data_IF_464089469397
#
_entry.id   IF_464089469397
#
_cell.length_a   1.000
_cell.length_b   1.000
_cell.length_c   1.000
_cell.angle_alpha   90.00
_cell.angle_beta   90.00
_cell.angle_gamma   90.00
#
_symmetry.space_group_name_H-M   'P 1'
#
loop_
_entity.id
_entity.type
_entity.pdbx_description
1 polymer ?
#
# COMPACT_ATOMS: atom_id res chain seq x y z
N UNK A 1 -17.21 39.47 15.01
CA UNK A 1 -17.90 38.14 14.07
C UNK A 1 -19.57 38.45 14.12
N UNK A 2 -19.94 38.18 13.04
CA UNK A 2 -21.40 37.98 12.83
C UNK A 2 -21.76 36.39 13.14
N UNK A 3 -23.06 36.43 14.22
CA UNK A 3 -22.75 34.89 14.33
C UNK A 3 -23.07 33.67 13.41
N UNK A 4 -23.57 34.74 12.03
CA UNK A 4 -24.06 34.20 10.58
C UNK A 4 -22.47 33.73 9.79
N UNK A 5 -20.94 34.42 10.42
CA UNK A 5 -19.75 34.23 10.14
C UNK A 5 -19.11 32.89 10.72
N UNK A 6 -19.73 32.90 12.35
CA UNK A 6 -19.48 31.79 13.10
C UNK A 6 -19.85 30.59 12.78
N UNK A 7 -21.04 30.49 11.91
CA UNK A 7 -22.67 29.49 11.67
C UNK A 7 -21.63 28.99 10.14
N UNK A 8 -21.18 29.58 9.29
CA UNK A 8 -20.58 29.58 7.64
C UNK A 8 -19.22 28.91 8.65
N UNK A 9 -18.71 29.20 9.30
CA UNK A 9 -17.09 28.53 9.26
C UNK A 9 -16.92 27.34 10.11
N UNK A 10 -18.08 27.24 11.23
CA UNK A 10 -18.51 25.68 11.91
C UNK A 10 -19.32 25.03 10.36
N UNK A 11 -19.45 25.22 10.10
CA UNK A 11 -20.55 24.35 8.93
C UNK A 11 -19.08 23.91 7.28
N UNK A 12 -18.75 25.13 7.26
CA UNK A 12 -17.32 24.90 6.20
C UNK A 12 -16.23 23.87 7.23
N UNK A 13 -16.28 23.97 8.55
CA UNK A 13 -15.18 22.99 9.02
C UNK A 13 -15.79 21.39 9.08
N UNK A 14 -17.12 21.37 9.32
CA UNK A 14 -17.99 20.53 9.30
C UNK A 14 -18.21 19.47 8.15
N UNK A 15 -18.21 20.48 7.06
CA UNK A 15 -18.33 19.82 5.74
C UNK A 15 -16.80 19.28 4.81
N UNK A 16 -15.60 19.57 5.75
CA UNK A 16 -14.52 19.02 5.61
C UNK A 16 -14.14 17.61 5.61
N UNK A 17 -15.09 16.78 6.47
CA UNK A 17 -15.17 15.64 6.77
C UNK A 17 -15.20 14.15 5.84
N UNK A 18 -16.27 14.56 4.88
CA UNK A 18 -16.92 13.78 4.04
C UNK A 18 -15.86 13.13 2.93
N UNK A 19 -14.77 12.24 3.11
CA UNK A 19 -13.82 11.49 2.36
C UNK A 19 -14.02 9.96 3.88
N UNK A 20 -15.44 9.24 3.27
CA UNK A 20 -15.83 8.20 4.45
C UNK A 20 -15.25 7.03 3.69
N UNK A 21 -14.85 6.83 2.94
CA UNK A 21 -14.29 5.22 2.28
C UNK A 21 -13.28 4.24 2.94
N UNK A 22 -13.89 4.46 4.46
CA UNK A 22 -12.82 3.74 5.69
C UNK A 22 -14.05 3.40 6.59
N UNK A 23 -13.35 2.31 6.91
CA UNK A 23 -13.62 1.64 8.35
C UNK A 23 -13.02 2.01 9.71
N UNK A 24 -13.24 1.78 10.91
CA UNK A 24 -13.11 1.56 11.71
C UNK A 24 -11.37 1.45 12.30
N UNK A 25 -10.65 0.18 10.95
CA UNK A 25 -9.52 -0.17 11.18
C UNK A 25 -8.77 0.87 10.19
N UNK A 26 -9.15 1.44 9.26
CA UNK A 26 -8.76 2.33 8.34
C UNK A 26 -8.34 3.64 8.77
N UNK A 27 -9.46 3.77 9.90
CA UNK A 27 -9.13 5.33 10.49
C UNK A 27 -7.73 5.02 11.61
N UNK A 28 -7.76 4.12 12.29
CA UNK A 28 -6.55 3.64 13.36
C UNK A 28 -5.40 3.76 12.69
N UNK A 29 -5.57 3.08 11.25
CA UNK A 29 -3.80 2.75 10.55
C UNK A 29 -3.40 4.07 10.43
N UNK A 30 -4.62 5.00 9.92
CA UNK A 30 -4.32 6.30 8.92
C UNK A 30 -3.66 7.19 9.81
N UNK A 31 -4.48 7.60 11.05
CA UNK A 31 -4.95 8.41 11.93
C UNK A 31 -3.55 8.26 12.70
N UNK A 32 -3.22 7.28 13.28
CA UNK A 32 -2.33 6.58 14.49
C UNK A 32 -1.28 6.28 14.55
N UNK A 33 -1.38 5.12 13.37
CA UNK A 33 0.14 4.47 13.00
C UNK A 33 0.42 4.95 12.28
N UNK A 34 0.44 5.00 10.98
CA UNK A 34 1.19 5.53 9.71
C UNK A 34 1.58 6.86 10.18
N UNK A 35 1.33 7.87 10.25
CA UNK A 35 2.10 9.27 10.62
C UNK A 35 3.16 9.04 11.55
N UNK A 36 3.15 8.25 12.32
CA UNK A 36 4.58 7.99 13.40
C UNK A 36 5.50 7.75 12.46
N UNK A 37 5.18 5.88 12.08
CA UNK A 37 5.51 5.00 11.12
C UNK A 37 6.27 5.74 9.80
N UNK A 38 5.82 7.04 9.65
CA UNK A 38 6.35 8.03 8.26
C UNK A 38 7.25 9.02 8.66
N UNK A 39 7.02 9.63 9.65
CA UNK A 39 7.51 10.81 9.85
C UNK A 39 9.01 10.40 10.87
N UNK A 40 9.54 9.45 10.62
CA UNK A 40 10.49 8.60 11.67
C UNK A 40 10.40 8.14 12.80
N UNK A 41 10.68 7.29 13.28
CA UNK A 41 10.77 6.68 14.47
C UNK A 41 11.43 7.15 15.57
N UNK A 42 11.71 8.43 15.76
CA UNK A 42 13.25 9.20 16.38
C UNK A 42 12.44 8.94 17.81
N UNK A 43 10.71 8.98 18.10
CA UNK A 43 10.23 9.19 19.82
C UNK A 43 9.67 8.24 20.03
N UNK A 44 10.04 7.48 21.27
CA UNK A 44 10.17 6.46 21.63
C UNK A 44 8.64 6.52 22.36
N UNK A 45 8.10 7.41 22.84
CA UNK A 45 6.67 7.55 23.47
C UNK A 45 5.48 7.42 22.29
N UNK A 46 5.76 7.97 20.98
CA UNK A 46 5.21 7.83 19.97
C UNK A 46 5.21 6.30 19.18
N UNK A 47 6.50 5.30 19.34
CA UNK A 47 6.74 4.13 18.98
C UNK A 47 6.26 3.31 19.84
N UNK A 48 5.99 3.53 21.26
CA UNK A 48 5.26 2.84 22.02
C UNK A 48 3.32 2.61 21.81
N UNK A 49 2.85 3.79 21.77
CA UNK A 49 2.06 4.25 21.28
C UNK A 49 1.27 3.39 20.08
N UNK A 50 1.92 3.57 19.24
CA UNK A 50 1.77 2.74 17.79
C UNK A 50 1.70 0.88 18.20
N UNK A 51 2.79 0.68 19.07
CA UNK A 51 3.32 -0.66 19.16
C UNK A 51 1.92 -1.13 19.80
N UNK A 52 1.12 -0.42 20.45
CA UNK A 52 0.01 -1.09 21.18
C UNK A 52 -1.11 -0.61 20.38
N UNK A 53 -1.11 0.81 20.10
CA UNK A 53 -2.12 0.27 18.73
C UNK A 53 -2.19 -0.60 17.63
N UNK A 54 -1.14 -1.36 17.20
CA UNK A 54 -0.76 -2.54 16.06
C UNK A 54 -1.55 -3.57 17.23
N UNK A 55 -0.97 -3.92 18.46
CA UNK A 55 -1.60 -4.83 19.19
C UNK A 55 -2.98 -4.87 19.85
N UNK A 56 -3.74 -3.64 19.69
CA UNK A 56 -5.70 -3.40 19.47
C UNK A 56 -5.88 -3.54 18.63
N UNK A 57 -5.27 -3.38 16.84
CA UNK A 57 -5.97 -4.20 15.68
C UNK A 57 -5.57 -5.30 15.70
N UNK A 58 -4.73 -6.06 16.05
CA UNK A 58 -4.62 -7.68 16.02
C UNK A 58 -5.69 -8.44 16.89
N UNK A 59 -6.34 -7.98 17.78
CA UNK A 59 -7.34 -8.47 18.37
C UNK A 59 -8.38 -9.03 17.57
N UNK A 60 -8.70 -8.10 17.19
CA UNK A 60 -9.96 -7.50 15.93
C UNK A 60 -9.96 -8.32 14.54
N UNK A 61 -8.75 -8.11 14.00
CA UNK A 61 -8.45 -8.05 12.62
C UNK A 61 -7.65 -9.08 12.33
N UNK A 62 -6.80 -9.89 13.05
CA UNK A 62 -5.83 -10.95 12.89
C UNK A 62 -4.43 -9.97 13.02
N UNK A 63 -3.35 -10.83 12.39
CA UNK A 63 -2.55 -10.44 12.34
C UNK A 63 -1.60 -9.32 11.39
N UNK A 64 -1.39 -8.41 11.89
CA UNK A 64 -1.35 -7.07 11.08
C UNK A 64 0.28 -7.01 10.43
N UNK A 65 0.23 -8.44 9.68
CA UNK A 65 1.92 -8.68 8.39
C UNK A 65 2.65 -7.33 8.25
N UNK A 66 1.70 -6.41 7.56
CA UNK A 66 2.82 -5.08 7.05
C UNK A 66 3.31 -4.11 8.11
N UNK A 67 2.66 -4.11 9.06
CA UNK A 67 2.18 -3.03 10.23
C UNK A 67 3.29 -3.71 11.10
N UNK A 68 3.78 -4.96 11.47
CA UNK A 68 4.55 -5.68 12.02
C UNK A 68 6.04 -5.94 11.27
N UNK A 69 6.15 -5.73 10.67
CA UNK A 69 7.10 -5.37 9.29
C UNK A 69 7.51 -4.38 9.77
N UNK A 70 7.07 -3.55 9.38
CA UNK A 70 7.68 -1.99 9.30
C UNK A 70 8.04 -1.72 10.94
N UNK A 71 7.39 -1.96 11.92
CA UNK A 71 7.74 -1.96 13.56
C UNK A 71 9.27 -2.53 13.70
N UNK A 72 9.78 -3.45 12.74
CA UNK A 72 10.98 -3.88 13.02
C UNK A 72 12.10 -2.78 13.39
N UNK A 73 12.04 -1.93 12.72
CA UNK A 73 12.96 -0.76 12.64
C UNK A 73 12.81 0.22 13.21
N UNK A 74 11.77 0.53 13.93
CA UNK A 74 11.78 1.23 15.71
C UNK A 74 11.85 0.32 16.71
N UNK A 75 11.13 -0.71 16.54
CA UNK A 75 12.25 -2.14 17.67
C UNK A 75 13.48 -1.96 17.81
N UNK A 76 13.93 -2.19 16.91
CA UNK A 76 15.55 -2.10 16.84
C UNK A 76 16.40 -1.08 17.30
N UNK A 77 16.05 0.66 16.89
CA UNK A 77 15.98 1.66 16.94
C UNK A 77 16.06 1.50 18.43
N UNK A 78 15.04 0.94 19.30
CA UNK A 78 14.93 1.91 20.54
C UNK A 78 14.79 0.93 21.58
N UNK A 79 15.98 -0.17 21.03
CA UNK A 79 16.15 -0.91 21.65
C UNK A 79 15.54 -2.23 22.76
N UNK A 80 14.31 -2.26 21.81
CA UNK A 80 13.50 -3.50 22.47
C UNK A 80 13.47 -4.72 22.01
N UNK A 81 14.70 -5.51 22.49
CA UNK A 81 15.35 -6.40 21.39
C UNK A 81 14.19 -7.98 21.26
N UNK A 82 13.37 -7.84 22.78
CA UNK A 82 12.43 -9.14 22.75
C UNK A 82 11.22 -9.28 21.42
N UNK A 83 10.51 -7.71 21.58
CA UNK A 83 9.88 -7.53 20.79
C UNK A 83 9.82 -7.96 19.17
N UNK A 84 11.24 -7.10 18.96
CA UNK A 84 11.87 -7.24 17.35
C UNK A 84 12.45 -8.86 16.94
N UNK A 85 12.75 -9.68 18.25
CA UNK A 85 13.20 -10.95 18.10
C UNK A 85 12.00 -11.91 18.02
N UNK A 86 10.83 -11.65 18.64
CA UNK A 86 9.34 -12.54 18.64
C UNK A 86 8.50 -11.65 17.24
N UNK A 87 8.87 -10.87 17.14
CA UNK A 87 7.81 -10.29 15.63
C UNK A 87 9.05 -11.05 14.30
N UNK A 88 10.30 -10.79 14.33
CA UNK A 88 10.44 -11.21 13.09
C UNK A 88 10.62 -12.78 13.18
N UNK A 89 10.69 -13.36 14.39
CA UNK A 89 10.34 -14.90 14.36
C UNK A 89 8.72 -15.46 13.83
N UNK A 90 7.96 -14.32 13.85
CA UNK A 90 6.18 -14.88 13.47
C UNK A 90 6.51 -14.79 12.05
N UNK A 91 6.98 -13.63 11.76
CA UNK A 91 7.18 -12.92 10.19
C UNK A 91 7.96 -13.99 9.73
N UNK A 92 9.30 -15.24 9.99
CA UNK A 92 9.55 -15.83 9.48
C UNK A 92 8.88 -16.97 9.30
N UNK A 93 8.18 -17.47 10.17
CA UNK A 93 8.03 -19.08 10.54
C UNK A 93 6.15 -18.88 10.07
N UNK A 94 5.34 -18.13 9.98
CA UNK A 94 3.72 -17.87 9.86
C UNK A 94 3.24 -16.61 8.27
N UNK A 95 4.58 -16.33 7.47
CA UNK A 95 4.49 -15.17 6.54
C UNK A 95 5.39 -15.22 5.61
N UNK A 96 6.47 -16.17 5.86
CA UNK A 96 7.82 -16.27 4.99
C UNK A 96 8.86 -15.03 5.16
N UNK A 97 8.71 -14.31 5.71
CA UNK A 97 10.01 -13.18 5.76
C UNK A 97 11.38 -14.08 5.27
N UNK A 98 11.67 -13.72 4.51
CA UNK A 98 13.35 -14.15 3.89
C UNK A 98 14.43 -13.24 3.69
N UNK A 99 15.58 -13.59 4.23
CA UNK A 99 16.84 -12.69 4.58
C UNK A 99 17.10 -12.51 2.95
N UNK A 100 16.64 -13.25 1.72
CA UNK A 100 17.21 -13.05 0.38
C UNK A 100 16.58 -11.58 0.36
N UNK A 101 15.71 -11.12 0.62
CA UNK A 101 14.68 -9.88 -0.17
C UNK A 101 15.12 -8.77 0.91
N UNK A 102 15.85 -8.90 1.91
CA UNK A 102 16.65 -7.70 2.44
C UNK A 102 17.15 -6.91 1.85
N UNK A 103 17.05 -5.47 1.47
CA UNK A 103 17.96 -4.32 1.04
C UNK A 103 19.13 -3.98 1.37
N UNK A 104 19.21 -4.23 2.74
CA UNK A 104 20.57 -3.80 3.19
C UNK A 104 20.46 -2.58 3.88
N UNK A 105 19.54 -1.57 4.16
CA UNK A 105 19.37 -0.60 4.39
C UNK A 105 18.32 -0.67 5.76
N UNK A 106 17.95 -1.64 5.71
CA UNK A 106 17.26 -1.79 7.07
C UNK A 106 18.34 -1.29 8.60
N UNK A 107 18.19 -0.66 9.27
CA UNK A 107 18.71 0.03 10.46
C UNK A 107 19.16 -1.46 11.42
N UNK A 108 18.61 -2.60 11.22
CA UNK A 108 18.70 -3.74 12.10
C UNK A 108 19.91 -4.70 11.25
N UNK A 109 19.86 -4.67 9.71
CA UNK A 109 20.45 -5.82 8.56
C UNK A 109 21.94 -6.44 9.00
N UNK A 110 22.79 -5.30 9.43
CA UNK A 110 24.19 -5.55 10.28
C UNK A 110 24.19 -6.52 11.19
N UNK A 111 23.20 -6.25 12.14
CA UNK A 111 23.08 -6.91 13.75
C UNK A 111 22.82 -8.19 13.45
N UNK A 112 21.66 -8.82 12.62
CA UNK A 112 21.10 -9.79 12.11
C UNK A 112 21.74 -10.69 11.24
N UNK A 113 22.57 -10.21 10.19
CA UNK A 113 23.61 -10.62 9.15
C UNK A 113 24.77 -11.08 9.96
N UNK A 114 25.77 -10.13 10.30
CA UNK A 114 27.30 -10.39 11.37
C UNK A 114 27.23 -9.48 12.16
N UNK A 115 26.10 -8.91 13.03
CA UNK A 115 26.41 -8.15 14.64
C UNK A 115 26.20 -9.20 15.34
N UNK A 116 25.80 -9.03 16.65
CA UNK A 116 25.39 -9.69 18.03
C UNK A 116 23.91 -10.35 17.88
N UNK A 117 23.19 -10.01 16.73
CA UNK A 117 22.24 -10.66 16.53
C UNK A 117 22.14 -11.94 15.70
N UNK A 118 23.34 -11.66 14.79
CA UNK A 118 23.63 -12.90 13.94
C UNK A 118 23.50 -14.29 14.23
N UNK A 119 24.09 -14.76 15.42
CA UNK A 119 24.06 -15.95 15.92
C UNK A 119 22.82 -16.57 15.97
N UNK A 120 22.20 -15.82 16.51
CA UNK A 120 20.19 -16.21 17.36
C UNK A 120 19.20 -15.95 15.60
N UNK A 121 19.90 -14.88 14.91
CA UNK A 121 18.85 -14.88 13.54
C UNK A 121 18.99 -15.94 12.46
N UNK A 122 20.33 -16.58 12.27
CA UNK A 122 20.11 -18.10 11.78
C UNK A 122 19.99 -19.15 12.38
N UNK A 123 20.05 -19.37 13.61
CA UNK A 123 19.12 -20.42 13.84
C UNK A 123 17.60 -20.62 13.97
N UNK A 124 17.42 -19.28 14.66
CA UNK A 124 15.88 -19.14 14.20
C UNK A 124 15.38 -18.96 12.93
N UNK A 125 15.80 -18.24 12.04
CA UNK A 125 15.73 -17.97 10.81
C UNK A 125 15.86 -19.72 9.83
N UNK A 126 16.64 -20.24 10.04
CA UNK A 126 17.08 -21.64 9.11
C UNK A 126 15.68 -22.83 10.03
N UNK A 127 15.34 -22.43 11.57
CA UNK A 127 14.52 -23.23 11.85
C UNK A 127 12.82 -22.90 11.37
N UNK A 128 12.52 -21.85 11.29
CA UNK A 128 11.00 -21.18 11.15
C UNK A 128 11.41 -21.21 9.17
N UNK A 129 12.09 -20.65 8.53
CA UNK A 129 11.81 -20.87 7.15
C UNK A 129 11.50 -22.40 6.42
N UNK A 130 12.53 -23.33 7.28
CA UNK A 130 12.08 -24.51 6.82
C UNK A 130 10.81 -24.71 7.22
N UNK A 131 9.74 -24.20 8.16
CA UNK A 131 8.43 -24.83 8.38
C UNK A 131 7.37 -24.14 7.38
N UNK A 132 7.91 -22.72 7.13
CA UNK A 132 7.29 -21.99 6.24
C UNK A 132 7.71 -22.62 4.99
N UNK A 133 8.21 -22.79 4.53
CA UNK A 133 8.75 -23.34 3.01
C UNK A 133 7.92 -24.66 3.02
N UNK A 134 7.87 -25.75 3.76
CA UNK A 134 7.20 -27.13 3.93
C UNK A 134 5.87 -27.20 3.80
N UNK A 135 4.87 -25.95 4.09
CA UNK A 135 3.65 -25.36 3.92
C UNK A 135 3.41 -24.63 2.62
N UNK A 136 4.83 -23.80 2.12
CA UNK A 136 4.50 -22.95 0.93
C UNK A 136 5.52 -23.19 -0.06
N UNK A 137 5.70 -24.27 0.00
CA UNK A 137 6.87 -24.56 -1.51
C UNK A 137 6.48 -24.20 -2.96
N UNK A 138 5.23 -24.52 -2.76
CA UNK A 138 3.60 -24.39 -4.37
C UNK A 138 4.23 -22.10 -4.51
N UNK A 139 4.18 -21.63 -3.35
CA UNK A 139 4.12 -20.54 -3.62
C UNK A 139 6.07 -19.48 -4.18
N UNK A 140 6.82 -20.09 -3.71
CA UNK A 140 8.61 -19.80 -4.02
C UNK A 140 8.36 -19.01 -5.12
N UNK A 141 8.13 -19.72 -6.36
CA UNK A 141 8.09 -19.20 -7.88
C UNK A 141 7.35 -17.79 -8.07
N UNK A 142 6.24 -18.18 -7.31
CA UNK A 142 5.18 -16.75 -7.37
C UNK A 142 5.78 -15.67 -6.72
N UNK A 143 6.48 -15.76 -5.31
CA UNK A 143 6.25 -14.93 -4.63
C UNK A 143 8.06 -14.47 -5.09
N UNK A 144 8.89 -14.72 -5.45
CA UNK A 144 10.28 -13.98 -6.40
C UNK A 144 9.53 -13.33 -7.38
N UNK A 145 8.28 -13.67 -8.33
CA UNK A 145 8.20 -12.43 -9.28
C UNK A 145 7.72 -11.44 -8.41
N UNK A 146 6.53 -11.86 -7.62
CA UNK A 146 6.02 -10.13 -7.14
C UNK A 146 7.18 -9.37 -6.27
N UNK A 147 7.97 -9.87 -5.85
CA UNK A 147 8.98 -9.23 -5.37
C UNK A 147 10.14 -8.51 -6.23
N UNK A 148 9.83 -8.95 -7.05
CA UNK A 148 10.87 -8.81 -7.97
C UNK A 148 10.79 -7.38 -9.44
N UNK A 149 9.22 -7.76 -9.22
CA UNK A 149 8.28 -6.68 -10.01
C UNK A 149 8.77 -5.08 -10.01
N UNK A 150 8.66 -4.50 -8.78
CA UNK A 150 8.89 -2.98 -8.75
C UNK A 150 10.05 -2.57 -8.82
N UNK A 151 11.26 -3.35 -9.43
CA UNK A 151 12.84 -3.35 -9.68
C UNK A 151 12.85 -3.20 -11.07
N UNK A 152 11.96 -3.74 -11.38
CA UNK A 152 11.97 -3.90 -13.34
C UNK A 152 10.69 -2.38 -13.50
N UNK A 153 10.17 -2.29 -12.46
CA UNK A 153 8.86 -0.93 -13.00
C UNK A 153 9.67 0.05 -12.53
N UNK A 154 10.47 0.27 -11.56
CA UNK A 154 11.26 1.38 -11.23
C UNK A 154 12.35 1.97 -12.54
N UNK A 155 13.27 0.77 -12.94
CA UNK A 155 14.44 0.94 -13.82
C UNK A 155 13.44 1.49 -14.81
N UNK A 156 12.72 1.20 -15.49
CA UNK A 156 11.74 1.74 -16.52
C UNK A 156 11.53 2.69 -16.65
N UNK A 157 11.09 2.91 -15.48
CA UNK A 157 10.44 4.90 -15.67
C UNK A 157 11.44 5.45 -15.61
N UNK A 158 12.22 5.31 -14.88
CA UNK A 158 13.41 6.22 -14.59
C UNK A 158 14.04 5.93 -15.67
N UNK A 159 14.03 5.23 -16.66
CA UNK A 159 14.39 5.54 -18.28
C UNK A 159 13.73 6.47 -18.87
N UNK A 160 12.44 5.84 -18.64
CA UNK A 160 11.68 7.09 -19.42
C UNK A 160 11.62 8.55 -19.30
N UNK A 161 11.58 8.57 -18.25
CA UNK A 161 11.65 9.89 -17.47
C UNK A 161 12.69 10.61 -18.02
N UNK A 162 13.86 9.97 -17.74
CA UNK A 162 15.26 10.51 -18.69
C UNK A 162 15.01 10.91 -19.85
N UNK A 163 14.69 10.22 -20.70
CA UNK A 163 14.28 10.24 -22.32
C UNK A 163 13.10 11.69 -22.53
N UNK A 164 12.35 11.85 -21.54
CA UNK A 164 11.01 12.35 -21.70
C UNK A 164 11.47 13.81 -21.29
N UNK A 165 13.02 14.34 -20.51
CA UNK A 165 13.67 15.35 -20.33
C UNK A 165 14.87 15.92 -20.82
N UNK A 166 15.30 15.01 -22.63
CA UNK A 166 16.19 15.33 -23.75
C UNK A 166 15.99 16.73 -24.10
N UNK A 167 16.40 17.87 -24.25
CA UNK A 167 15.92 18.67 -24.95
C UNK A 167 15.58 18.38 -27.00
N UNK A 168 14.47 18.85 -26.81
CA UNK A 168 14.32 18.96 -28.43
C UNK A 168 13.51 17.83 -28.71
N UNK A 169 12.92 17.19 -27.91
CA UNK A 169 11.99 16.00 -27.94
C UNK A 169 10.39 16.41 -28.52
N UNK A 170 9.44 16.17 -29.77
CA UNK A 170 8.42 16.70 -29.75
C UNK A 170 7.11 16.22 -28.95
N UNK A 171 6.29 16.50 -29.38
CA UNK A 171 4.86 16.05 -28.33
C UNK A 171 4.32 14.94 -29.03
N UNK A 172 4.80 14.56 -30.36
CA UNK A 172 4.55 12.81 -31.19
C UNK A 172 5.81 12.13 -30.67
N UNK A 173 6.80 12.54 -30.17
CA UNK A 173 7.98 11.62 -29.42
C UNK A 173 7.84 11.41 -27.94
N UNK A 174 7.13 12.33 -27.43
CA UNK A 174 6.76 12.09 -25.94
C UNK A 174 5.47 11.55 -25.53
N UNK A 175 4.54 11.62 -26.95
CA UNK A 175 3.14 10.48 -26.75
C UNK A 175 3.60 8.89 -27.11
N UNK A 176 4.77 8.82 -28.29
CA UNK A 176 5.20 7.15 -28.05
C UNK A 176 5.82 7.26 -27.17
N UNK A 177 6.82 7.68 -26.20
CA UNK A 177 7.45 7.26 -25.19
C UNK A 177 6.18 6.72 -24.16
N UNK A 178 5.23 7.78 -24.63
CA UNK A 178 4.06 6.97 -23.16
C UNK A 178 3.61 6.01 -23.24
N UNK A 179 3.44 5.65 -24.97
CA UNK A 179 2.62 4.93 -24.93
C UNK A 179 3.54 3.42 -25.00
N UNK A 180 4.89 3.53 -25.12
CA UNK A 180 5.86 2.51 -25.11
C UNK A 180 6.01 2.22 -23.21
N UNK A 181 5.84 3.39 -22.60
CA UNK A 181 5.89 3.34 -21.46
C UNK A 181 4.61 2.44 -20.42
N UNK A 182 3.21 2.43 -21.01
CA UNK A 182 2.11 2.01 -20.72
C UNK A 182 2.09 0.35 -20.89
N UNK A 183 2.05 0.34 -22.09
CA UNK A 183 2.34 -1.30 -22.61
C UNK A 183 3.44 -1.99 -21.86
N UNK A 184 4.34 -1.46 -21.87
CA UNK A 184 5.83 -2.18 -20.73
C UNK A 184 5.01 -2.12 -19.32
N UNK A 185 4.36 -1.01 -18.70
CA UNK A 185 3.70 -1.37 -17.12
C UNK A 185 2.19 -2.16 -17.47
N UNK A 186 1.78 -2.65 -18.61
CA UNK A 186 0.86 -3.15 -18.40
C UNK A 186 1.30 -5.05 -18.63
N UNK A 187 1.98 -4.96 -19.56
CA UNK A 187 3.09 -6.41 -19.58
C UNK A 187 3.88 -6.80 -18.06
N UNK A 188 4.37 -5.72 -17.27
CA UNK A 188 4.85 -5.90 -16.11
C UNK A 188 3.77 -6.26 -14.90
N UNK A 189 2.46 -5.58 -15.17
CA UNK A 189 1.67 -6.72 -13.90
C UNK A 189 1.01 -7.91 -14.32
N UNK A 190 1.03 -8.17 -15.30
CA UNK A 190 0.48 -9.85 -16.03
C UNK A 190 0.85 -10.18 -14.60
N UNK A 191 2.19 -10.62 -14.31
CA UNK A 191 2.86 -11.81 -12.70
C UNK A 191 1.63 -11.48 -11.88
N UNK A 192 1.27 -10.01 -11.60
CA UNK A 192 0.06 -10.23 -10.38
C UNK A 192 -1.34 -10.05 -10.98
N UNK A 193 -1.50 -9.97 -11.93
CA UNK A 193 -3.13 -10.77 -12.58
C UNK A 193 -3.30 -12.12 -12.35
N UNK A 194 -1.82 -12.70 -12.98
CA UNK A 194 -2.09 -14.47 -12.51
C UNK A 194 -1.66 -14.66 -11.70
N UNK A 195 -1.03 -14.41 -10.88
CA UNK A 195 -1.13 -15.20 -9.62
C UNK A 195 -2.55 -14.72 -8.74
N UNK A 196 -3.15 -13.59 -8.85
CA UNK A 196 -4.29 -13.22 -8.22
C UNK A 196 -5.38 -14.39 -8.65
N UNK A 197 -5.44 -14.30 -9.97
CA UNK A 197 -6.26 -15.41 -10.48
C UNK A 197 -5.96 -17.20 -9.74
N UNK A 198 -4.75 -17.45 -10.11
CA UNK A 198 -4.22 -18.81 -9.44
C UNK A 198 -4.47 -19.23 -8.75
N UNK A 199 -3.93 -18.07 -7.35
CA UNK A 199 -5.17 -18.28 -6.19
C UNK A 199 -5.78 -17.74 -5.61
N UNK A 200 -6.87 -17.26 -6.40
CA UNK A 200 -7.85 -16.85 -5.68
C UNK A 200 -8.05 -15.71 -4.92
N UNK A 201 -6.91 -14.84 -4.76
CA UNK A 201 -6.94 -13.71 -3.50
C UNK A 201 -5.93 -12.58 -4.26
N UNK A 202 -5.96 -11.36 -3.79
CA UNK A 202 -4.99 -10.41 -3.94
C UNK A 202 -4.05 -10.58 -3.19
N UNK A 203 -2.52 -11.18 -3.62
CA UNK A 203 -1.22 -11.18 -3.27
C UNK A 203 -0.40 -10.49 -2.69
N UNK A 204 -1.07 -10.06 -1.33
CA UNK A 204 -0.75 -9.11 0.19
C UNK A 204 0.27 -9.85 1.04
N UNK A 205 0.46 -8.81 2.08
CA UNK A 205 1.44 -9.46 3.23
C UNK A 205 0.35 -10.74 4.19
N UNK A 206 -0.72 -10.21 4.01
CA UNK A 206 -1.53 -10.89 4.71
C UNK A 206 -2.13 -12.25 4.78
N UNK A 207 -2.38 -12.02 3.31
CA UNK A 207 -3.23 -13.32 2.09
C UNK A 207 -2.17 -14.09 1.09
N UNK A 208 -1.08 -13.92 1.37
CA UNK A 208 -0.39 -14.59 0.36
C UNK A 208 1.04 -15.18 1.06
N UNK A 209 2.02 -14.00 1.34
CA UNK A 209 2.91 -14.45 2.37
C UNK A 209 3.57 -12.70 1.68
N UNK A 210 4.62 -12.25 3.25
CA UNK A 210 4.95 -11.52 3.60
C UNK A 210 6.15 -10.99 1.57
N UNK A 211 5.86 -10.04 1.19
CA UNK A 211 6.18 -9.49 0.50
C UNK A 211 6.94 -7.83 0.45
N UNK A 212 8.43 -8.45 0.69
CA UNK A 212 8.96 -7.77 1.09
C UNK A 212 9.34 -6.22 0.26
N UNK A 213 9.68 -6.61 -1.12
CA UNK A 213 9.12 -5.86 -2.18
C UNK A 213 8.04 -5.39 -2.79
N UNK A 214 7.07 -4.92 -1.98
CA UNK A 214 5.90 -4.80 -2.43
C UNK A 214 5.75 -4.27 -4.09
N UNK A 215 5.20 -4.36 -4.58
CA UNK A 215 4.27 -4.05 -5.89
C UNK A 215 3.39 -2.57 -6.04
N UNK A 216 3.32 -2.03 -4.91
CA UNK A 216 2.15 -0.82 -4.69
C UNK A 216 2.64 0.16 -6.18
N UNK A 217 3.77 0.25 -6.31
CA UNK A 217 4.56 1.46 -7.40
C UNK A 217 3.91 0.91 -8.99
N UNK A 218 3.89 -0.39 -8.71
CA UNK A 218 3.69 -1.20 -10.21
C UNK A 218 2.36 -1.10 -10.31
N UNK A 219 1.78 -0.88 -9.84
CA UNK A 219 -0.41 -0.34 -9.49
C UNK A 219 -0.34 0.66 -10.03
N UNK A 220 -0.02 1.83 -9.03
CA UNK A 220 0.07 3.19 -9.17
C UNK A 220 0.48 3.41 -10.45
N UNK A 221 1.83 2.79 -11.23
CA UNK A 221 2.41 3.45 -12.39
C UNK A 221 0.92 2.68 -13.23
N UNK A 222 0.64 1.71 -13.43
CA UNK A 222 -0.59 1.40 -14.39
C UNK A 222 -2.04 2.35 -13.99
N UNK A 223 -2.43 2.32 -12.79
CA UNK A 223 -3.34 3.63 -12.70
C UNK A 223 -2.57 5.08 -13.59
N UNK A 224 -1.40 5.69 -13.87
CA UNK A 224 -1.11 6.59 -14.05
C UNK A 224 -1.48 6.76 -16.02
N UNK A 225 -2.09 5.31 -16.34
CA UNK A 225 -2.28 5.21 -17.68
C UNK A 225 -3.72 5.11 -18.22
N UNK A 226 -4.44 5.64 -18.50
CA UNK A 226 -6.39 5.69 -18.89
C UNK A 226 -6.55 4.33 -19.18
N UNK A 227 -5.84 3.48 -20.23
CA UNK A 227 -6.73 2.09 -20.63
C UNK A 227 -6.13 1.13 -19.88
N UNK A 228 -4.84 1.09 -18.99
CA UNK A 228 -4.07 0.33 -17.99
C UNK A 228 -5.02 0.55 -16.70
N UNK A 229 -5.50 1.17 -16.57
CA UNK A 229 -5.95 1.76 -15.15
C UNK A 229 -7.58 0.99 -15.28
N UNK A 230 -8.63 0.48 -16.47
CA UNK A 230 -9.88 0.35 -16.70
C UNK A 230 -9.68 -0.98 -16.28
N UNK A 231 -8.62 -1.13 -17.54
CA UNK A 231 -8.06 -3.00 -17.42
C UNK A 231 -7.51 -3.88 -16.26
N UNK A 232 -6.85 -3.19 -15.61
CA UNK A 232 -5.88 -3.49 -14.51
C UNK A 232 -7.06 -3.54 -13.36
N UNK A 233 -8.14 -2.55 -13.48
CA UNK A 233 -8.79 -2.33 -11.93
C UNK A 233 -10.11 -3.72 -12.25
N UNK A 234 -10.26 -4.09 -13.60
CA UNK A 234 -11.42 -5.08 -13.95
C UNK A 234 -10.71 -6.01 -13.40
N UNK A 235 -9.91 -6.45 -14.04
CA UNK A 235 -8.96 -8.01 -13.54
C UNK A 235 -8.53 -8.14 -11.82
N UNK A 236 -8.19 -7.02 -11.34
CA UNK A 236 -7.87 -7.11 -9.67
C UNK A 236 -9.48 -6.84 -8.77
N UNK A 237 -10.31 -5.77 -9.27
CA UNK A 237 -11.27 -5.55 -8.46
C UNK A 237 -11.77 -6.67 -7.54
N UNK A 238 -12.41 -8.17 -8.28
CA UNK A 238 -12.98 -9.24 -7.34
C UNK A 238 -11.59 -9.56 -6.46
N UNK A 239 -10.86 -9.68 -6.67
CA UNK A 239 -9.79 -9.86 -5.51
C UNK A 239 -9.22 -9.34 -4.27
N UNK A 240 -9.42 -8.04 -5.14
CA UNK A 240 -9.20 -6.19 -3.88
C UNK A 240 -10.15 -6.58 -3.04
N UNK A 241 -11.82 -6.53 -3.30
CA UNK A 241 -12.68 -6.45 -3.11
C UNK A 241 -13.19 -7.64 -1.92
N UNK A 242 -12.32 -8.76 -2.13
CA UNK A 242 -12.57 -10.20 -1.29
C UNK A 242 -11.45 -9.86 0.41
N UNK A 243 -10.27 -9.51 -0.20
CA UNK A 243 -9.01 -9.13 0.27
C UNK A 243 -9.28 -8.02 1.68
N UNK A 244 -10.39 -6.75 0.99
CA UNK A 244 -10.66 -5.66 1.76
C UNK A 244 -11.81 -6.25 3.14
N UNK A 245 -12.35 -7.16 2.48
CA UNK A 245 -13.58 -7.81 3.51
C UNK A 245 -13.01 -8.56 4.39
N UNK A 246 -12.42 -9.01 4.01
CA UNK A 246 -11.23 -10.39 5.16
C UNK A 246 -10.22 -8.99 5.68
N UNK A 247 -10.15 -7.68 6.19
CA UNK A 247 -9.28 -6.92 6.56
C UNK A 247 -7.58 -7.23 6.30
N UNK A 248 -7.29 -8.04 4.89
CA UNK A 248 -6.14 -8.24 4.75
C UNK A 248 -5.19 -6.88 3.67
N UNK A 249 -6.25 -5.96 3.55
CA UNK A 249 -5.67 -4.40 2.92
C UNK A 249 -6.17 -3.59 3.71
N UNK A 250 -5.96 -2.37 3.33
CA UNK A 250 -6.43 -0.93 3.70
C UNK A 250 -6.83 0.06 2.53
N UNK A 251 -8.14 0.45 3.17
CA UNK A 251 -8.69 1.76 1.61
C UNK A 251 -7.88 2.15 0.85
N UNK A 252 -6.33 2.65 0.95
CA UNK A 252 -5.09 2.95 0.29
C UNK A 252 -6.04 2.38 -1.65
N UNK A 253 -5.59 1.35 -1.35
CA UNK A 253 -5.61 0.91 -3.12
C UNK A 253 -7.22 1.44 -3.80
N UNK A 254 -8.58 1.86 -3.21
CA UNK A 254 -9.46 2.67 -3.58
C UNK A 254 -8.71 4.08 -3.38
N UNK A 255 -8.09 4.79 -2.48
CA UNK A 255 -7.55 5.74 -2.96
C UNK A 255 -6.48 6.00 -3.70
N UNK A 256 -6.12 5.42 -4.53
CA UNK A 256 -5.09 5.18 -4.69
C UNK A 256 -6.26 5.74 -6.57
N UNK A 257 -7.28 4.58 -6.89
CA UNK A 257 -7.92 4.25 -7.68
C UNK A 257 -8.20 5.64 -8.28
N UNK A 258 -9.59 5.78 -7.27
CA UNK A 258 -9.91 7.07 -7.27
C UNK A 258 -9.47 8.64 -7.76
N UNK A 259 -7.91 8.64 -7.40
CA UNK A 259 -7.06 10.07 -7.53
C UNK A 259 -7.12 9.77 -9.22
N UNK A 260 -6.45 8.82 -9.49
CA UNK A 260 -6.25 8.59 -10.98
C UNK A 260 -7.82 8.51 -11.86
N UNK A 261 -8.20 7.93 -11.08
CA UNK A 261 -9.97 7.87 -11.87
C UNK A 261 -10.31 9.35 -12.32
N UNK A 262 -9.89 10.11 -11.04
CA UNK A 262 -10.09 11.23 -11.20
C UNK A 262 -9.39 12.11 -12.30
N UNK A 263 -8.29 12.29 -12.31
CA UNK A 263 -7.25 12.98 -13.13
C UNK A 263 -7.59 12.44 -14.87
N UNK A 264 -8.06 11.22 -14.65
CA UNK A 264 -8.37 10.82 -16.45
C UNK A 264 -9.96 11.43 -16.50
N UNK A 265 -11.17 11.03 -15.57
CA UNK A 265 -12.45 11.34 -16.07
C UNK A 265 -13.07 12.36 -15.62
N UNK A 266 -12.38 13.11 -14.50
CA UNK A 266 -12.91 13.98 -13.69
C UNK A 266 -13.90 13.76 -12.52
N UNK A 267 -13.97 12.40 -11.90
CA UNK A 267 -14.95 11.67 -11.38
C UNK A 267 -14.01 10.84 -10.12
N UNK A 268 -14.63 10.04 -9.54
CA UNK A 268 -14.84 9.11 -8.44
C UNK A 268 -15.38 7.91 -8.39
N UNK A 269 -14.79 6.86 -7.67
CA UNK A 269 -15.79 5.83 -8.22
C UNK A 269 -16.02 5.78 -6.38
N UNK A 270 -14.92 5.08 -5.14
CA UNK A 270 -15.36 5.01 -4.08
C UNK A 270 -15.48 6.33 -3.18
N UNK A 271 -15.58 7.46 -3.17
CA UNK A 271 -15.57 9.09 -2.51
C UNK A 271 -14.35 8.85 -1.36
N UNK A 272 -13.58 8.24 -2.09
CA UNK A 272 -12.06 8.08 -1.13
C UNK A 272 -11.24 9.16 -0.68
N UNK A 273 -11.71 10.20 -1.54
CA UNK A 273 -10.62 11.19 -1.29
C UNK A 273 -11.30 13.18 -1.26
N UNK A 274 -11.13 14.02 -0.89
CA UNK A 274 -11.19 15.07 -1.15
C UNK A 274 -9.97 15.87 -2.08
N UNK A 275 -11.04 17.01 -2.37
CA UNK A 275 -10.24 17.97 -3.29
C UNK A 275 -9.23 18.81 -2.95
N UNK A 276 -9.06 18.68 -1.55
CA UNK A 276 -8.09 19.25 -0.18
C UNK A 276 -7.30 18.25 -0.14
N UNK A 277 -7.32 17.16 -0.44
CA UNK A 277 -6.53 16.38 -0.21
C UNK A 277 -5.50 16.20 -1.16
N UNK A 278 -5.82 16.42 -2.59
CA UNK A 278 -5.42 16.69 -3.83
C UNK A 278 -4.11 17.70 -3.72
N UNK A 279 -2.72 17.10 -4.27
CA UNK A 279 -1.81 18.37 -4.25
C UNK A 279 -2.07 19.29 -5.77
N UNK A 280 -2.44 20.63 -5.28
CA UNK A 280 -3.06 22.03 -6.46
C UNK A 280 -2.55 21.31 -7.53
N UNK A 281 -1.79 21.14 -7.92
CA UNK A 281 -0.83 20.75 -9.48
C UNK A 281 -2.08 20.12 -10.09
N UNK A 282 -2.19 19.29 -9.35
CA UNK A 282 -3.15 18.18 -10.30
C UNK A 282 -5.07 18.43 -9.78
N UNK A 283 -5.08 19.90 -9.31
CA UNK A 283 -6.81 20.23 -9.26
C UNK A 283 -7.28 20.54 -10.45
N UNK A 284 -8.32 19.79 -11.01
CA UNK A 284 -8.61 20.04 -11.86
C UNK A 284 -9.38 21.53 -11.76
N UNK A 285 -9.97 22.76 -12.77
CA UNK A 285 -10.42 24.43 -12.30
C UNK A 285 -12.06 23.77 -11.49
N UNK A 286 -12.54 22.78 -11.13
CA UNK A 286 -13.58 22.44 -10.19
C UNK A 286 -13.58 23.30 -8.70
N UNK A 287 -14.29 24.14 -8.22
CA UNK A 287 -14.05 24.24 -7.31
C UNK A 287 -15.35 23.24 -6.01
N UNK A 288 -15.92 22.55 -6.67
CA UNK A 288 -16.64 21.66 -5.74
C UNK A 288 -16.44 20.45 -5.17
N UNK A 289 -16.77 19.50 -4.97
CA UNK A 289 -16.73 18.42 -4.81
C UNK A 289 -16.58 17.42 -5.94
N UNK A 290 -15.48 16.42 -5.74
CA UNK A 290 -15.48 15.38 -6.97
C UNK A 290 -16.73 14.69 -7.22
N UNK A 291 -17.05 14.70 -8.17
CA UNK A 291 -18.25 13.99 -8.83
C UNK A 291 -18.22 12.49 -8.47
N UNK A 292 -19.25 12.22 -8.20
CA UNK A 292 -19.37 10.64 -7.83
C UNK A 292 -19.83 9.59 -9.17
N UNK A 293 -19.06 8.71 -9.70
CA UNK A 293 -19.83 8.53 -11.12
C UNK A 293 -20.84 7.34 -11.07
N UNK A 294 -21.04 6.67 -9.95
CA UNK A 294 -22.63 6.01 -9.84
C UNK A 294 -22.77 6.08 -8.36
N UNK A 295 -23.32 6.85 -8.05
CA UNK A 295 -24.41 7.05 -6.24
C UNK A 295 -25.13 5.74 -5.98
N UNK A 296 -25.87 5.19 -6.91
CA UNK A 296 -26.04 3.56 -6.40
C UNK A 296 -25.40 2.89 -5.97
N UNK A 297 -24.51 2.51 -6.93
CA UNK A 297 -23.57 1.62 -6.76
C UNK A 297 -22.83 2.00 -5.77
N UNK A 298 -22.12 2.97 -5.15
CA UNK A 298 -21.42 3.72 -4.46
C UNK A 298 -22.08 3.19 -2.80
N UNK A 299 -23.46 3.73 -2.96
CA UNK A 299 -24.34 2.90 -1.63
C UNK A 299 -24.18 1.43 -1.16
N UNK A 300 -24.74 0.92 -2.23
CA UNK A 300 -24.04 -0.95 -1.78
C UNK A 300 -22.51 -0.62 -1.31
N UNK A 301 -21.88 -0.32 -2.26
CA UNK A 301 -20.27 -0.99 -2.15
C UNK A 301 -19.67 -0.18 -0.29
N UNK A 302 -20.22 1.22 -0.31
CA UNK A 302 -20.45 1.42 1.00
C UNK A 302 -20.79 0.45 2.64
N UNK A 303 -22.17 0.03 2.44
CA UNK A 303 -22.61 -0.94 3.26
C UNK A 303 -22.23 -2.10 3.43
N UNK A 304 -21.72 -2.68 2.07
CA UNK A 304 -20.67 -4.26 2.01
C UNK A 304 -19.42 -3.90 2.86
N UNK A 305 -19.10 -2.90 2.85
CA UNK A 305 -17.48 -2.57 3.12
C UNK A 305 -17.62 -2.00 4.63
N UNK A 306 -18.55 -1.82 5.24
CA UNK A 306 -18.81 -1.31 6.46
C UNK A 306 -17.96 -0.20 6.71
N UNK A 307 -18.38 0.90 5.67
CA UNK A 307 -17.65 2.49 5.25
C UNK A 307 -18.59 3.29 6.49
N UNK A 308 -18.03 3.92 6.63
CA UNK A 308 -18.48 5.33 7.69
C UNK A 308 -19.29 6.09 6.92
N UNK A 309 -20.41 6.93 7.01
CA UNK A 309 -21.36 7.60 5.95
C UNK A 309 -20.65 8.93 6.51
#
# INVERSE_FOLDING_TARGET
MSIKNTLHIIFSILLTTSAYAQNKRDIVIKEKILPVLNSGYEDKAAYNTVKAEVSLLEKGYGHEVLLKRRLLEPAYYHNDINYFKNELTVLVKNHGFDAAYLTGNENYFNAIMKGNLASWFKEMYLKNHTIWLTNNFDKQADLRKLNTINEKDQYITAFAMKVLNIPGIDSLQQETIKNYLAEYHFKNIEPILTIATKWGVYAGDKSFACIQNGFDTTLIHNFQFEKNQREVWEALFPSIKKAYLNNEITDVIFRNYDFYHYLHFGSQVFNSFTLQQMPEQFRKTQTGPIPIKDTKWLEQIKKEFKWND
#
